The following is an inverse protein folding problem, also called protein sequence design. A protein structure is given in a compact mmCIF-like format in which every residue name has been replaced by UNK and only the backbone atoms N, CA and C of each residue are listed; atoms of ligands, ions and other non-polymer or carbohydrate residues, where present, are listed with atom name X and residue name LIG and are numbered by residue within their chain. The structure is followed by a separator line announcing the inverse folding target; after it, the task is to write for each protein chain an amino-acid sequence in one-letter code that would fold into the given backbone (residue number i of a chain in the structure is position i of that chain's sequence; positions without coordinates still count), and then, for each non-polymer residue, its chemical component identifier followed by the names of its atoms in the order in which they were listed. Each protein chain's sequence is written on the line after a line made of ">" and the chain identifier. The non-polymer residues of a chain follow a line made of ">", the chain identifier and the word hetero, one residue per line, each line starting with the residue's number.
data_IF_242416245389
#
_entry.id   IF_242416245389
#
_cell.length_a   1.000
_cell.length_b   1.000
_cell.length_c   1.000
_cell.angle_alpha   90.00
_cell.angle_beta   90.00
_cell.angle_gamma   90.00
#
_symmetry.space_group_name_H-M   'P 1'
#
loop_
_entity.id
_entity.type
_entity.pdbx_description
1 polymer ?
#
# COMPACT_ATOMS: atom_id res chain seq x y z
N UNK A 1 -29.82 3.41 -8.21
CA UNK A 1 -29.43 3.92 -7.06
C UNK A 1 -28.26 3.11 -6.71
N UNK A 2 -27.33 3.27 -6.64
CA UNK A 2 -25.92 3.51 -6.17
C UNK A 2 -25.37 3.15 -4.83
N UNK A 3 -24.65 1.69 -4.71
CA UNK A 3 -24.75 1.38 -2.87
C UNK A 3 -23.01 1.68 -3.08
N UNK A 4 -22.74 2.30 -1.91
CA UNK A 4 -21.42 2.43 -1.93
C UNK A 4 -20.36 1.81 -1.36
N UNK A 5 -19.46 0.84 -1.43
CA UNK A 5 -18.59 0.07 -0.59
C UNK A 5 -17.76 0.59 0.18
N UNK A 6 -18.22 -0.03 1.58
CA UNK A 6 -17.46 0.31 3.10
C UNK A 6 -15.68 -0.48 3.02
N UNK A 7 -14.91 0.66 3.28
CA UNK A 7 -13.52 0.26 3.14
C UNK A 7 -13.09 0.49 4.76
N UNK A 8 -12.82 -0.90 5.09
CA UNK A 8 -12.01 -0.64 6.39
C UNK A 8 -10.95 -0.15 6.60
N UNK A 9 -11.05 0.71 7.86
CA UNK A 9 -9.79 1.55 7.85
C UNK A 9 -8.99 0.97 9.42
N UNK A 10 -8.40 1.35 9.99
CA UNK A 10 -7.10 1.08 10.96
C UNK A 10 -7.21 1.83 11.73
N UNK A 11 -7.64 3.18 11.69
CA UNK A 11 -8.21 4.59 11.96
C UNK A 11 -9.22 5.04 12.09
N UNK A 12 -9.86 4.68 12.73
CA UNK A 12 -11.74 5.35 13.69
C UNK A 12 -12.09 6.34 12.89
N UNK A 13 -12.08 6.01 11.11
CA UNK A 13 -12.57 7.15 10.47
C UNK A 13 -13.63 6.29 9.25
N UNK A 14 -14.83 6.25 9.43
CA UNK A 14 -15.71 5.86 8.42
C UNK A 14 -15.33 6.29 6.72
N UNK A 15 -14.70 5.08 5.93
CA UNK A 15 -14.52 5.49 4.41
C UNK A 15 -15.66 4.33 3.56
N UNK A 16 -15.57 4.95 2.52
CA UNK A 16 -16.50 4.53 1.41
C UNK A 16 -15.96 4.71 0.08
N UNK A 17 -15.98 3.69 -1.04
CA UNK A 17 -15.57 3.92 -2.00
C UNK A 17 -16.98 4.41 -3.06
N UNK A 18 -16.63 5.34 -4.03
CA UNK A 18 -17.75 5.90 -5.10
C UNK A 18 -16.54 6.04 -6.18
N UNK A 19 -17.07 5.36 -6.86
CA UNK A 19 -16.58 5.24 -8.53
C UNK A 19 -15.16 5.47 -8.29
N UNK A 20 -14.51 4.80 -7.23
CA UNK A 20 -13.10 4.33 -7.72
C UNK A 20 -12.25 5.68 -6.86
N UNK A 21 -13.10 6.68 -6.03
CA UNK A 21 -12.97 7.30 -5.58
C UNK A 21 -12.42 7.55 -3.24
N UNK A 22 -12.33 6.98 -2.76
CA UNK A 22 -11.85 7.04 -1.66
C UNK A 22 -12.73 8.27 -0.78
N UNK A 23 -13.49 8.06 -0.17
CA UNK A 23 -14.43 9.00 0.28
C UNK A 23 -14.34 8.96 1.95
N UNK A 24 -14.08 10.00 2.97
CA UNK A 24 -13.45 10.31 4.31
C UNK A 24 -15.02 10.17 5.45
N UNK A 25 -15.66 10.30 5.99
CA UNK A 25 -16.78 10.96 6.56
C UNK A 25 -16.23 12.29 7.11
N UNK A 26 -17.26 13.32 6.83
CA UNK A 26 -17.33 14.76 7.43
C UNK A 26 -18.20 14.58 8.72
N UNK A 27 -19.47 14.70 8.33
CA UNK A 27 -20.24 14.70 9.22
C UNK A 27 -21.63 13.82 8.78
N UNK A 28 -22.55 13.40 9.48
CA UNK A 28 -23.76 12.98 9.77
C UNK A 28 -25.09 13.69 10.25
N UNK A 29 -26.36 13.99 9.26
CA UNK A 29 -27.33 14.42 9.90
C UNK A 29 -28.57 13.22 9.79
N UNK A 30 -29.13 13.03 10.81
CA UNK A 30 -29.87 11.78 10.86
C UNK A 30 -29.77 10.50 9.94
N UNK A 31 -30.13 9.92 8.84
CA UNK A 31 -29.72 9.31 7.90
C UNK A 31 -28.65 9.77 6.76
N UNK A 32 -28.22 10.68 6.69
CA UNK A 32 -27.75 11.56 5.44
C UNK A 32 -26.33 11.42 5.63
N UNK A 33 -25.57 11.16 5.34
CA UNK A 33 -24.15 11.26 5.48
C UNK A 33 -23.03 12.16 4.55
N UNK A 34 -22.48 12.92 4.95
CA UNK A 34 -21.37 13.68 4.33
C UNK A 34 -20.02 13.14 4.14
N UNK A 35 -19.53 13.09 2.64
CA UNK A 35 -18.14 12.46 3.01
C UNK A 35 -17.20 13.67 2.30
N UNK A 36 -15.84 13.75 2.19
CA UNK A 36 -14.56 14.29 1.52
C UNK A 36 -14.19 13.27 1.22
N UNK A 37 -12.88 13.63 -0.11
CA UNK A 37 -12.41 12.84 -0.92
C UNK A 37 -11.05 12.78 0.21
N UNK A 38 -10.29 11.79 0.27
CA UNK A 38 -9.01 11.12 1.06
C UNK A 38 -8.02 12.02 0.72
N UNK A 39 -8.08 12.29 -0.44
CA UNK A 39 -6.71 13.39 -1.11
C UNK A 39 -6.94 14.49 -1.14
N UNK A 40 -7.77 15.50 -0.14
CA UNK A 40 -8.15 16.45 0.25
C UNK A 40 -6.87 17.45 1.10
N UNK A 41 -5.94 16.60 1.35
CA UNK A 41 -4.62 17.16 2.28
C UNK A 41 -3.40 17.36 1.49
N UNK A 42 -3.43 16.32 0.30
CA UNK A 42 -2.05 15.67 -0.67
C UNK A 42 -2.63 16.86 -1.66
N UNK A 43 -3.49 16.48 -2.30
CA UNK A 43 -4.17 17.06 -3.65
C UNK A 43 -5.13 18.08 -3.86
N UNK A 44 -5.08 18.64 -2.94
CA UNK A 44 -6.19 19.82 -2.31
C UNK A 44 -7.54 19.66 -2.84
N UNK A 45 -7.80 18.14 -3.33
CA UNK A 45 -9.20 17.56 -3.64
C UNK A 45 -10.51 18.15 -3.40
N UNK A 46 -11.03 19.14 -3.88
CA UNK A 46 -12.25 19.34 -3.17
C UNK A 46 -13.57 18.34 -3.73
N UNK A 47 -13.16 17.37 -3.76
CA UNK A 47 -14.35 16.15 -4.06
C UNK A 47 -15.25 15.80 -3.32
N UNK A 48 -16.29 16.10 -3.29
CA UNK A 48 -17.41 15.51 -2.51
C UNK A 48 -18.65 14.53 -2.59
N UNK A 49 -19.11 13.76 -1.31
CA UNK A 49 -20.33 12.81 -1.52
C UNK A 49 -21.34 12.79 -0.78
N UNK A 50 -22.13 12.76 -0.93
CA UNK A 50 -23.69 12.57 0.03
C UNK A 50 -24.53 11.35 0.24
N UNK A 51 -24.43 10.50 1.01
CA UNK A 51 -25.10 9.06 0.90
C UNK A 51 -26.03 9.36 1.65
N UNK A 52 -27.64 8.23 1.23
CA UNK A 52 -28.56 7.62 2.97
C UNK A 52 -28.20 6.88 2.97
N UNK A 53 -28.33 6.27 4.57
CA UNK A 53 -27.98 4.85 4.74
C UNK A 53 -29.26 4.59 4.94
N UNK A 54 -29.69 3.47 4.62
CA UNK A 54 -30.87 2.28 4.24
C UNK A 54 -30.33 1.34 4.30
N UNK A 55 -31.05 0.25 5.42
CA UNK A 55 -30.49 -0.93 5.34
C UNK A 55 -29.48 -1.26 5.88
N UNK A 56 -28.46 -0.75 6.63
CA UNK A 56 -26.62 -1.04 6.51
C UNK A 56 -26.12 -0.49 5.19
N UNK A 57 -26.65 -0.05 4.21
CA UNK A 57 -26.05 0.07 3.11
C UNK A 57 -26.36 1.52 3.01
N UNK A 58 -24.97 2.27 2.64
CA UNK A 58 -25.14 3.71 2.18
C UNK A 58 -25.28 3.60 0.71
N UNK A 59 -26.34 4.38 0.23
CA UNK A 59 -26.76 4.52 -1.17
C UNK A 59 -26.37 6.36 -1.32
N UNK A 60 -26.04 6.39 -2.92
CA UNK A 60 -25.38 7.73 -3.05
C UNK A 60 -26.54 8.66 -3.45
N UNK A 61 -26.34 9.81 -3.17
CA UNK A 61 -27.66 10.89 -3.24
C UNK A 61 -26.67 11.90 -4.31
N UNK A 62 -25.20 12.41 -4.09
CA UNK A 62 -24.51 13.17 -4.73
C UNK A 62 -23.57 13.06 -4.87
N UNK A 63 -22.62 13.29 -5.96
CA UNK A 63 -20.89 13.20 -6.24
C UNK A 63 -20.80 14.81 -6.74
N UNK A 64 -19.43 14.91 -6.92
CA UNK A 64 -18.79 15.94 -7.53
C UNK A 64 -17.98 15.65 -8.31
N UNK A 65 -17.07 16.29 -9.22
CA UNK A 65 -16.12 16.23 -9.78
C UNK A 65 -14.80 16.11 -9.05
N UNK A 66 -13.79 15.89 -9.61
CA UNK A 66 -12.35 15.35 -8.88
C UNK A 66 -11.59 16.28 -9.75
N UNK A 67 -10.20 16.69 -8.99
CA UNK A 67 -9.13 17.46 -9.48
C UNK A 67 -8.22 16.32 -10.11
N UNK A 68 -8.20 15.27 -9.60
CA UNK A 68 -7.58 13.63 -9.89
C UNK A 68 -8.11 12.41 -10.26
N UNK A 69 -7.50 11.70 -11.23
CA UNK A 69 -7.97 10.19 -11.62
C UNK A 69 -8.94 9.38 -10.59
N UNK A 70 -9.75 8.63 -10.90
CA UNK A 70 -10.23 8.14 -9.82
C UNK A 70 -9.19 6.26 -9.63
N UNK A 71 -9.02 6.44 -8.30
CA UNK A 71 -8.02 5.40 -7.89
C UNK A 71 -8.66 3.86 -8.06
N UNK A 72 -9.54 3.45 -8.69
CA UNK A 72 -10.68 2.60 -9.23
C UNK A 72 -9.05 1.39 -9.51
N UNK A 73 -8.25 1.33 -9.57
CA UNK A 73 -7.28 0.66 -10.08
C UNK A 73 -6.80 -0.12 -8.91
N UNK A 74 -6.45 0.50 -7.29
CA UNK A 74 -5.54 0.13 -6.55
C UNK A 74 -7.09 -0.53 -5.64
N UNK A 75 -8.06 -0.93 -5.49
CA UNK A 75 -8.63 -1.98 -4.78
C UNK A 75 -8.61 -3.04 -5.53
N UNK A 76 -9.09 -2.79 -7.07
CA UNK A 76 -8.81 -4.38 -7.58
C UNK A 76 -7.50 -5.55 -7.71
N UNK A 77 -6.71 -4.26 -8.02
CA UNK A 77 -5.04 -4.49 -8.08
C UNK A 77 -4.47 -4.86 -6.81
N UNK A 78 -4.77 -4.29 -5.77
CA UNK A 78 -4.70 -4.56 -4.40
C UNK A 78 -4.88 -6.10 -4.17
N UNK A 79 -6.52 -6.20 -4.78
CA UNK A 79 -7.73 -7.65 -4.06
C UNK A 79 -6.53 -8.69 -5.45
N UNK A 80 -6.36 -8.46 -6.20
CA UNK A 80 -5.49 -9.18 -7.32
C UNK A 80 -4.07 -9.41 -6.89
N UNK A 81 -3.40 -8.35 -6.18
CA UNK A 81 -2.05 -8.72 -5.99
C UNK A 81 -2.23 -9.11 -4.15
N UNK A 82 -3.06 -9.04 -3.62
CA UNK A 82 -3.25 -9.65 -2.11
C UNK A 82 -3.94 -11.19 -1.99
N UNK A 83 -4.51 -11.96 -3.34
CA UNK A 83 -4.64 -13.27 -3.63
C UNK A 83 -3.26 -13.71 -4.32
N UNK A 84 -2.25 -13.18 -4.44
CA UNK A 84 -1.20 -13.78 -5.28
C UNK A 84 0.35 -13.28 -4.60
N UNK A 85 -0.16 -12.60 -3.02
CA UNK A 85 1.30 -12.78 -2.64
C UNK A 85 1.51 -13.40 -1.32
N UNK A 86 2.46 -13.59 -1.18
CA UNK A 86 2.86 -15.05 -0.23
C UNK A 86 2.34 -14.30 1.20
N UNK A 87 1.61 -15.13 1.85
CA UNK A 87 0.80 -15.36 3.07
C UNK A 87 1.87 -15.54 4.61
N UNK A 88 2.36 -16.25 4.05
CA UNK A 88 3.75 -16.98 5.00
C UNK A 88 5.11 -16.90 4.46
N UNK A 89 6.49 -16.63 5.63
CA UNK A 89 7.67 -17.02 5.29
C UNK A 89 8.20 -18.36 4.36
N UNK A 90 6.94 -19.40 4.34
CA UNK A 90 7.54 -20.64 3.53
C UNK A 90 7.19 -20.23 2.10
N UNK A 91 6.32 -19.58 2.19
CA UNK A 91 5.37 -19.90 0.28
C UNK A 91 6.18 -18.68 0.09
N UNK A 92 7.08 -17.78 0.19
CA UNK A 92 7.67 -17.03 -0.20
C UNK A 92 8.61 -17.52 -0.17
N UNK A 93 8.97 -17.31 -1.94
CA UNK A 93 10.21 -18.33 -2.90
C UNK A 93 10.60 -17.08 -3.88
N UNK A 94 11.96 -16.80 -3.99
CA UNK A 94 12.36 -15.85 -5.01
C UNK A 94 12.79 -16.77 -6.18
N UNK A 95 12.21 -16.13 -7.84
CA UNK A 95 12.47 -17.06 -8.69
C UNK A 95 14.18 -16.79 -8.84
N UNK A 96 14.67 -17.57 -9.83
CA UNK A 96 16.03 -17.33 -9.74
C UNK A 96 16.44 -16.27 -10.79
N UNK A 97 15.65 -15.95 -11.93
CA UNK A 97 15.76 -14.81 -12.69
C UNK A 97 15.69 -13.57 -11.64
N UNK A 98 15.14 -13.87 -10.46
CA UNK A 98 15.12 -12.50 -9.29
C UNK A 98 16.14 -11.87 -8.74
N UNK A 99 17.24 -13.18 -8.69
CA UNK A 99 18.43 -13.40 -7.67
C UNK A 99 19.42 -12.62 -8.21
N UNK A 100 19.45 -12.01 -9.87
CA UNK A 100 20.58 -11.54 -9.99
C UNK A 100 19.88 -10.45 -10.84
N UNK A 101 21.22 -9.32 -10.81
CA UNK A 101 20.74 -8.00 -11.72
C UNK A 101 20.03 -8.17 -13.46
N UNK A 102 20.20 -7.22 -13.88
CA UNK A 102 19.86 -7.24 -15.49
C UNK A 102 20.62 -7.19 -16.40
N UNK A 103 22.24 -7.39 -15.97
CA UNK A 103 23.48 -7.35 -16.38
C UNK A 103 23.82 -8.96 -16.07
N UNK A 104 23.36 -9.69 -15.22
CA UNK A 104 23.47 -10.88 -14.82
C UNK A 104 24.13 -11.16 -13.23
N UNK A 105 24.39 -10.44 -12.70
CA UNK A 105 25.24 -10.31 -11.89
C UNK A 105 24.57 -11.05 -10.29
N UNK A 106 25.19 -11.54 -9.77
CA UNK A 106 24.48 -12.00 -8.39
C UNK A 106 23.45 -11.06 -7.90
N UNK A 107 22.66 -10.73 -6.98
CA UNK A 107 22.36 -10.04 -6.36
C UNK A 107 21.55 -10.34 -5.24
N UNK A 108 20.97 -11.51 -4.73
CA UNK A 108 20.72 -11.90 -3.51
C UNK A 108 21.68 -12.94 -3.42
N UNK A 109 22.57 -11.93 -1.89
CA UNK A 109 23.72 -12.73 -1.78
C UNK A 109 23.65 -13.24 -0.44
N UNK A 110 22.62 -13.31 0.01
CA UNK A 110 22.40 -14.06 1.66
C UNK A 110 20.56 -14.09 1.43
N UNK A 111 20.39 -15.10 1.68
CA UNK A 111 19.19 -15.79 2.49
C UNK A 111 19.01 -16.59 3.64
N UNK A 112 19.05 -15.94 5.02
CA UNK A 112 19.18 -16.79 5.77
C UNK A 112 17.78 -16.83 6.46
N UNK A 113 17.69 -17.89 7.57
CA UNK A 113 16.98 -18.09 8.39
C UNK A 113 17.47 -18.35 9.94
N UNK A 114 16.84 -17.33 11.07
CA UNK A 114 17.80 -17.44 12.29
C UNK A 114 16.40 -16.79 13.20
N UNK A 115 16.23 -17.93 14.17
CA UNK A 115 14.96 -18.09 15.32
C UNK A 115 13.84 -17.71 14.72
N UNK A 116 13.40 -18.41 13.73
CA UNK A 116 12.39 -18.08 12.39
C UNK A 116 11.62 -16.61 11.82
N UNK A 117 12.81 -15.93 11.64
CA UNK A 117 12.73 -15.05 10.80
C UNK A 117 14.09 -15.17 9.63
N UNK A 118 13.51 -14.76 8.57
CA UNK A 118 14.09 -14.62 7.10
C UNK A 118 15.06 -12.96 7.37
N UNK A 119 16.03 -13.30 6.57
CA UNK A 119 16.93 -12.23 6.47
C UNK A 119 17.29 -12.73 4.86
N UNK A 120 17.04 -11.77 3.96
CA UNK A 120 17.12 -11.48 2.83
C UNK A 120 18.05 -10.31 2.61
N UNK A 121 19.62 -10.29 2.05
CA UNK A 121 20.63 -9.70 1.63
C UNK A 121 20.59 -9.26 0.04
N UNK A 122 20.50 -7.85 -0.41
CA UNK A 122 20.32 -8.06 -1.97
C UNK A 122 21.76 -6.91 -1.69
N UNK A 123 22.18 -7.07 -2.80
CA UNK A 123 23.83 -6.33 -2.91
C UNK A 123 24.70 -6.40 -4.22
N UNK A 124 25.48 -6.16 -4.21
CA UNK A 124 26.73 -7.07 -5.19
C UNK A 124 27.86 -7.06 -4.69
N UNK A 125 28.66 -8.11 -5.21
CA UNK A 125 30.48 -7.58 -4.56
C UNK A 125 30.86 -6.72 -4.63
N UNK A 126 30.51 -5.71 -5.61
CA UNK A 126 31.13 -4.30 -6.11
C UNK A 126 30.47 -3.07 -4.92
N UNK A 127 29.40 -3.26 -4.59
CA UNK A 127 28.77 -2.53 -4.02
C UNK A 127 29.28 -3.10 -2.54
N UNK A 128 29.21 -4.10 -2.04
CA UNK A 128 30.24 -4.77 -1.07
C UNK A 128 31.67 -3.72 -0.93
N UNK A 129 32.84 -3.42 -1.99
CA UNK A 129 33.56 -3.06 -1.94
C UNK A 129 33.80 -1.88 -1.71
N UNK A 130 32.65 -0.77 -2.50
CA UNK A 130 32.13 0.48 -2.23
C UNK A 130 32.26 0.99 -0.63
N UNK A 131 31.01 0.28 -0.04
CA UNK A 131 30.87 -0.07 1.23
C UNK A 131 32.31 0.10 2.13
N UNK A 132 32.91 -0.98 2.07
CA UNK A 132 33.96 -1.39 2.78
C UNK A 132 35.00 -0.07 2.51
N UNK A 133 35.22 0.35 1.49
CA UNK A 133 35.95 1.48 0.96
C UNK A 133 35.39 3.13 1.75
N UNK A 134 34.27 3.13 2.05
CA UNK A 134 33.61 4.28 2.26
C UNK A 134 33.95 4.64 3.79
N UNK A 135 33.90 5.70 3.91
CA UNK A 135 34.66 6.18 4.89
C UNK A 135 32.95 6.83 6.24
N UNK A 136 32.15 7.07 5.28
CA UNK A 136 30.58 7.22 6.16
C UNK A 136 29.74 6.36 4.97
N UNK A 137 28.99 5.45 6.08
CA UNK A 137 27.80 5.11 5.90
C UNK A 137 26.27 5.66 5.75
N UNK A 138 25.35 5.74 4.77
CA UNK A 138 24.30 6.46 5.07
C UNK A 138 23.18 5.18 5.49
N UNK A 139 22.27 5.32 6.13
CA UNK A 139 21.25 4.23 6.38
C UNK A 139 20.05 4.79 7.02
N UNK A 140 18.93 3.83 5.86
CA UNK A 140 17.57 4.38 6.10
C UNK A 140 16.89 2.73 6.32
N UNK A 141 15.81 2.83 7.24
CA UNK A 141 14.68 1.79 7.40
C UNK A 141 13.31 2.65 7.06
N UNK A 142 12.64 1.59 6.42
CA UNK A 142 10.81 1.40 5.97
C UNK A 142 10.36 0.46 6.01
N UNK A 143 9.20 0.63 7.04
CA UNK A 143 8.17 -0.49 7.68
C UNK A 143 7.14 -0.04 7.17
N UNK A 144 6.48 1.05 6.02
CA UNK A 144 5.08 1.17 5.61
C UNK A 144 5.32 0.66 4.28
N UNK A 145 6.08 0.57 3.76
CA UNK A 145 5.86 -0.66 2.14
C UNK A 145 6.09 -1.35 1.88
N UNK A 146 6.48 -2.55 2.89
CA UNK A 146 7.07 -4.09 3.27
C UNK A 146 5.70 -5.07 3.73
N UNK A 147 6.05 -5.96 2.45
CA UNK A 147 5.10 -7.21 2.91
C UNK A 147 4.70 -7.26 4.04
N UNK A 148 3.60 -7.63 5.16
CA UNK A 148 3.66 -8.08 6.06
C UNK A 148 4.31 -9.66 6.78
N UNK A 149 4.59 -10.24 5.74
CA UNK A 149 5.94 -11.33 5.96
C UNK A 149 7.25 -11.00 6.58
N UNK A 150 7.16 -10.00 6.07
CA UNK A 150 9.11 -9.27 6.45
C UNK A 150 8.23 -8.09 7.84
N UNK A 151 9.46 -7.79 8.26
CA UNK A 151 9.28 -6.63 9.32
C UNK A 151 9.71 -5.89 8.87
N UNK A 152 10.99 -4.56 8.03
CA UNK A 152 11.73 -3.91 7.79
C UNK A 152 11.95 -4.06 6.52
N UNK A 153 12.27 -3.23 5.28
CA UNK A 153 13.42 -2.82 4.73
C UNK A 153 14.29 -1.69 5.04
N UNK A 154 15.50 -2.41 4.83
CA UNK A 154 16.47 -1.00 5.34
C UNK A 154 17.74 -1.28 4.35
N UNK A 155 17.88 0.13 3.97
CA UNK A 155 19.06 0.35 3.08
C UNK A 155 20.69 1.39 3.40
N UNK A 156 21.37 0.87 2.80
CA UNK A 156 22.72 1.59 3.03
C UNK A 156 23.12 1.79 1.89
N UNK A 157 23.43 3.18 2.06
CA UNK A 157 24.31 4.44 0.81
C UNK A 157 25.86 4.28 0.97
#
# INVERSE_FOLDING_TARGET
>A
MYICEIVSSNRNKDKINVYGYIMLKDKNRNHNYYWYCEKWDILKCNGRASTILTKDQYNLVKFSEHNHAAEASQIKVIQAIVSDKPQTLESFIIPENMKRTLDGVDFLVRDLIISNKRLLIFTTSANINYLAQSSIWIMDGTFKTIPNIFKQLYTIH
#
